data_IF_667265767849
#
_entry.id   IF_667265767849
#
_cell.length_a   1.000
_cell.length_b   1.000
_cell.length_c   1.000
_cell.angle_alpha   90.00
_cell.angle_beta   90.00
_cell.angle_gamma   90.00
#
_symmetry.space_group_name_H-M   'P 1'
#
loop_
_entity.id
_entity.type
_entity.pdbx_description
1 polymer ?
#
# COMPACT_ATOMS: atom_id res chain seq x y z
N UNK A 1 26.08 28.61 13.69
CA UNK A 1 25.13 28.36 14.32
C UNK A 1 25.41 29.91 15.54
N UNK A 2 24.02 30.43 15.63
CA UNK A 2 24.27 31.78 17.27
C UNK A 2 23.79 31.22 18.18
N UNK A 3 24.26 31.30 19.58
CA UNK A 3 24.12 30.58 21.16
C UNK A 3 23.94 32.19 21.46
N UNK A 4 22.80 32.69 21.87
CA UNK A 4 23.11 34.22 22.67
C UNK A 4 23.85 33.82 23.81
N UNK A 5 24.16 35.47 24.49
CA UNK A 5 24.71 35.58 25.40
C UNK A 5 23.50 35.10 26.64
N UNK A 6 23.52 34.55 28.22
CA UNK A 6 22.60 34.49 28.87
C UNK A 6 21.61 33.72 28.57
N UNK A 7 21.87 32.51 27.35
CA UNK A 7 21.21 31.20 27.11
C UNK A 7 21.77 30.56 28.10
N UNK A 8 20.36 29.08 28.35
CA UNK A 8 20.80 28.42 29.45
C UNK A 8 20.83 26.70 28.81
N UNK A 9 21.77 26.55 28.18
CA UNK A 9 22.01 25.06 27.86
C UNK A 9 21.79 24.07 28.56
N UNK A 10 21.10 22.96 28.60
CA UNK A 10 20.83 21.86 29.40
C UNK A 10 21.81 20.41 28.72
N UNK A 11 22.42 19.67 29.01
CA UNK A 11 23.14 18.60 28.72
C UNK A 11 21.69 17.73 29.23
N UNK A 12 21.10 16.54 28.50
CA UNK A 12 20.28 15.59 28.71
C UNK A 12 21.26 14.15 28.59
N UNK A 13 20.79 13.50 29.33
CA UNK A 13 21.08 11.93 28.92
C UNK A 13 19.88 10.95 29.29
N UNK A 14 19.72 10.66 28.15
CA UNK A 14 18.28 9.25 28.07
C UNK A 14 17.09 10.04 28.37
N UNK A 15 17.00 11.28 28.06
CA UNK A 15 15.98 12.77 27.90
C UNK A 15 15.88 13.12 29.67
N UNK A 16 16.78 12.95 30.05
CA UNK A 16 17.13 13.44 31.64
C UNK A 16 18.17 14.29 31.71
N UNK A 17 17.76 15.68 32.21
CA UNK A 17 18.79 16.95 32.39
C UNK A 17 19.70 16.50 33.60
N UNK A 18 20.84 16.72 33.25
CA UNK A 18 22.21 15.98 33.78
C UNK A 18 23.12 17.25 34.37
N UNK A 19 22.98 18.05 33.31
CA UNK A 19 23.59 19.67 33.92
C UNK A 19 22.95 20.81 33.18
N UNK A 20 23.37 22.17 33.13
CA UNK A 20 22.79 23.06 33.04
C UNK A 20 24.06 24.13 33.25
N UNK A 21 24.35 24.57 32.21
CA UNK A 21 25.15 25.98 32.72
C UNK A 21 24.48 27.55 31.63
N UNK A 22 24.65 28.43 32.54
CA UNK A 22 24.19 29.82 32.19
C UNK A 22 25.86 30.27 30.87
N UNK A 23 25.38 30.37 29.45
CA UNK A 23 26.27 30.92 28.61
C UNK A 23 26.23 32.44 28.58
N UNK A 24 27.67 32.67 29.26
CA UNK A 24 28.54 34.43 28.91
C UNK A 24 29.10 34.52 27.95
N UNK A 25 29.29 33.76 27.17
CA UNK A 25 29.62 34.20 25.71
C UNK A 25 29.26 33.42 24.44
N UNK A 26 28.82 34.37 23.58
CA UNK A 26 28.24 33.66 22.12
C UNK A 26 28.72 32.74 21.69
N UNK A 27 28.74 32.01 20.66
CA UNK A 27 29.63 31.06 20.06
C UNK A 27 30.66 31.80 18.95
N UNK A 28 31.68 31.27 19.02
CA UNK A 28 32.89 32.11 18.64
C UNK A 28 33.47 31.37 17.48
N UNK A 29 32.74 30.18 17.15
CA UNK A 29 33.54 29.06 16.49
C UNK A 29 33.35 29.17 14.97
N UNK A 30 34.23 28.89 14.16
CA UNK A 30 34.41 29.29 12.69
C UNK A 30 35.16 28.04 12.20
N UNK A 31 34.06 27.84 10.79
CA UNK A 31 35.34 26.68 9.96
C UNK A 31 34.48 25.24 9.95
N UNK A 32 34.95 24.22 9.60
CA UNK A 32 34.13 22.86 8.99
C UNK A 32 33.79 22.49 10.45
N UNK A 33 32.40 22.21 10.62
CA UNK A 33 32.04 21.23 11.67
C UNK A 33 31.82 19.85 11.54
N UNK A 34 32.27 18.65 12.63
CA UNK A 34 32.63 17.64 12.10
C UNK A 34 32.04 17.05 13.79
N UNK A 35 31.61 15.33 13.52
CA UNK A 35 31.05 14.63 14.73
C UNK A 35 32.17 13.78 14.91
N UNK A 36 32.60 13.71 16.24
CA UNK A 36 33.50 12.82 17.01
C UNK A 36 35.28 13.22 16.80
N UNK A 37 34.99 14.23 16.24
CA UNK A 37 36.49 14.30 16.14
C UNK A 37 36.69 15.88 16.23
N UNK A 38 38.08 16.87 17.23
CA UNK A 38 38.58 18.31 17.50
C UNK A 38 39.57 18.43 16.97
N UNK A 39 39.44 19.80 16.14
CA UNK A 39 40.62 20.33 15.46
C UNK A 39 41.10 21.26 16.37
N UNK A 40 40.82 21.58 17.82
CA UNK A 40 41.23 22.51 19.10
C UNK A 40 43.03 22.77 18.70
N UNK A 41 43.73 21.46 18.09
CA UNK A 41 45.08 21.60 18.42
C UNK A 41 45.78 21.48 17.23
N UNK A 42 47.00 21.09 17.11
CA UNK A 42 47.98 20.89 16.03
C UNK A 42 47.73 19.59 15.30
N UNK A 43 47.28 18.46 15.86
CA UNK A 43 46.70 17.30 15.50
C UNK A 43 45.49 17.01 15.65
N UNK A 44 44.92 16.26 15.06
CA UNK A 44 43.37 16.77 15.72
C UNK A 44 42.84 15.05 16.51
N UNK A 45 42.29 15.25 17.43
CA UNK A 45 42.05 13.95 18.47
C UNK A 45 40.40 13.70 17.77
N UNK A 46 40.54 12.06 17.81
CA UNK A 46 39.50 11.20 17.67
C UNK A 46 39.11 11.03 18.82
N UNK A 47 37.35 10.99 18.83
CA UNK A 47 36.79 9.88 19.81
C UNK A 47 36.21 8.34 19.01
N UNK A 48 36.26 7.60 20.24
CA UNK A 48 36.10 6.13 19.68
C UNK A 48 34.57 6.37 20.54
N UNK A 49 33.59 6.26 19.22
CA UNK A 49 32.47 6.34 19.62
C UNK A 49 31.68 5.76 18.29
N UNK A 50 30.19 5.40 18.63
CA UNK A 50 29.48 5.23 17.72
C UNK A 50 28.32 5.98 17.83
N UNK A 51 27.48 6.67 16.50
CA UNK A 51 26.80 7.78 16.37
C UNK A 51 25.67 7.05 15.65
N UNK A 52 24.58 7.44 16.08
CA UNK A 52 23.81 7.20 15.14
C UNK A 52 22.51 8.37 15.42
N UNK A 53 21.25 8.69 14.40
CA UNK A 53 20.64 9.82 14.65
C UNK A 53 20.63 10.97 14.96
N UNK A 54 21.73 11.61 14.58
CA UNK A 54 22.87 12.89 14.93
C UNK A 54 21.49 13.94 14.17
N UNK A 55 20.83 14.70 15.12
CA UNK A 55 20.28 15.86 14.93
C UNK A 55 21.04 17.11 15.26
N UNK A 56 20.76 18.11 14.33
CA UNK A 56 20.85 19.64 14.61
C UNK A 56 19.56 20.30 14.69
N UNK A 57 19.44 21.47 15.30
CA UNK A 57 18.10 22.36 15.29
C UNK A 57 18.61 23.65 15.40
N UNK A 58 17.87 24.87 14.59
CA UNK A 58 18.08 26.15 15.09
C UNK A 58 17.13 26.67 16.23
N UNK A 59 16.63 25.94 16.65
CA UNK A 59 15.54 26.13 17.70
C UNK A 59 16.22 25.29 19.42
N UNK A 60 15.92 26.03 20.05
CA UNK A 60 15.94 25.42 21.21
C UNK A 60 14.76 24.36 21.61
N UNK A 61 15.18 23.13 21.75
CA UNK A 61 14.70 22.20 22.24
C UNK A 61 13.83 22.14 23.77
N UNK A 62 12.75 21.60 24.06
CA UNK A 62 12.85 21.32 25.94
C UNK A 62 12.97 19.76 25.70
N UNK A 63 13.14 19.91 27.44
CA UNK A 63 13.40 18.25 27.86
C UNK A 63 12.33 17.65 27.31
N UNK A 64 11.28 17.87 27.17
CA UNK A 64 10.01 16.47 27.23
C UNK A 64 9.91 16.64 25.22
N UNK A 65 10.31 17.48 24.98
CA UNK A 65 10.51 17.71 23.58
C UNK A 65 11.35 16.52 22.87
N UNK A 66 12.72 16.42 23.64
CA UNK A 66 13.62 15.78 22.76
C UNK A 66 13.07 14.28 23.61
N UNK A 67 13.03 14.12 24.75
CA UNK A 67 12.18 12.77 25.19
C UNK A 67 11.35 12.01 24.33
N UNK A 68 9.93 13.05 24.07
CA UNK A 68 8.89 12.62 22.92
C UNK A 68 9.63 12.05 21.66
N UNK A 69 10.78 12.59 21.24
CA UNK A 69 11.44 12.00 19.96
C UNK A 69 12.71 11.60 19.40
N UNK A 70 13.12 11.00 21.09
CA UNK A 70 14.81 10.21 20.97
C UNK A 70 14.91 9.16 20.64
N UNK A 71 14.19 8.25 20.80
CA UNK A 71 13.53 7.01 20.26
C UNK A 71 13.20 7.12 18.89
N UNK A 72 12.90 7.94 18.29
CA UNK A 72 11.69 7.53 16.88
C UNK A 72 12.40 8.29 15.78
N UNK A 73 12.25 7.78 14.72
CA UNK A 73 13.24 8.38 13.64
C UNK A 73 12.55 9.60 12.95
N UNK A 74 13.16 10.43 12.49
CA UNK A 74 12.22 11.47 11.71
C UNK A 74 11.89 11.47 10.78
N UNK A 75 11.09 12.75 9.94
CA UNK A 75 10.87 12.72 8.49
C UNK A 75 11.75 13.27 8.04
N UNK A 76 12.67 14.37 8.86
CA UNK A 76 13.56 15.55 8.01
C UNK A 76 12.52 17.09 7.65
N UNK A 77 11.67 16.88 7.86
CA UNK A 77 10.59 17.96 7.43
C UNK A 77 10.20 18.98 8.33
N UNK A 78 10.99 18.97 9.42
CA UNK A 78 10.37 19.39 10.94
C UNK A 78 10.82 21.06 11.29
N UNK A 79 10.35 21.86 11.45
CA UNK A 79 9.95 23.30 11.63
C UNK A 79 11.62 23.17 12.89
N UNK A 80 13.03 24.39 12.37
CA UNK A 80 14.18 24.30 12.91
C UNK A 80 15.19 22.95 12.53
N UNK A 81 14.92 21.93 12.16
CA UNK A 81 15.69 21.21 11.43
C UNK A 81 16.46 21.10 10.86
N UNK A 82 17.90 22.05 11.38
CA UNK A 82 18.93 22.15 10.32
C UNK A 82 20.33 21.16 9.37
N UNK A 83 20.03 19.70 10.03
CA UNK A 83 20.63 18.70 9.92
C UNK A 83 20.36 17.61 10.25
N UNK A 84 20.16 16.72 9.62
CA UNK A 84 19.90 15.06 10.34
C UNK A 84 20.66 14.05 9.59
N UNK A 85 21.06 13.20 10.46
CA UNK A 85 21.93 12.66 9.48
C UNK A 85 21.80 10.97 9.87
N UNK A 86 20.97 10.03 10.09
CA UNK A 86 20.64 9.08 10.44
C UNK A 86 21.64 8.02 9.74
N UNK A 87 22.34 6.69 10.00
CA UNK A 87 22.63 5.76 9.91
C UNK A 87 21.89 5.26 8.83
N UNK A 88 22.76 4.40 7.34
CA UNK A 88 21.73 2.72 7.31
C UNK A 88 22.65 2.28 6.81
N UNK A 89 22.63 1.08 5.97
CA UNK A 89 23.53 -0.18 5.77
C UNK A 89 22.62 -0.68 4.35
N UNK A 90 23.29 -0.76 3.48
CA UNK A 90 24.46 -0.12 3.09
C UNK A 90 25.12 1.48 3.16
N UNK A 91 25.98 1.74 3.77
CA UNK A 91 26.47 3.28 3.95
C UNK A 91 25.97 3.76 2.48
N UNK A 92 25.63 5.65 2.57
CA UNK A 92 25.16 6.11 1.18
C UNK A 92 26.50 6.73 1.00
N UNK A 93 26.70 6.83 -0.44
CA UNK A 93 27.38 7.56 -1.61
C UNK A 93 26.92 8.70 -1.70
N UNK A 94 28.37 9.58 -0.95
CA UNK A 94 28.38 11.01 -1.14
C UNK A 94 29.18 11.29 -1.63
N UNK A 95 29.55 12.19 -2.88
CA UNK A 95 30.19 12.38 -3.88
C UNK A 95 31.43 11.19 -4.17
N UNK A 96 30.66 10.08 -4.55
CA UNK A 96 31.82 8.84 -4.50
C UNK A 96 32.43 8.65 -3.97
N UNK A 97 32.02 8.61 -2.21
CA UNK A 97 32.49 8.14 -1.13
C UNK A 97 31.51 7.56 -0.29
N UNK A 98 31.87 6.66 0.81
CA UNK A 98 31.17 6.41 2.06
C UNK A 98 31.07 7.19 2.60
N UNK A 99 29.75 8.05 2.74
CA UNK A 99 28.88 9.04 3.74
C UNK A 99 28.01 8.78 4.42
N UNK A 100 27.51 10.05 5.19
CA UNK A 100 25.92 10.13 5.37
C UNK A 100 24.93 10.85 5.26
N UNK A 101 24.01 10.89 4.58
CA UNK A 101 22.79 11.98 3.60
C UNK A 101 22.37 12.43 4.79
N UNK A 102 22.47 13.80 4.31
CA UNK A 102 21.84 15.12 5.41
C UNK A 102 20.16 14.82 5.06
N UNK A 103 19.46 13.88 5.68
CA UNK A 103 18.02 13.61 5.42
C UNK A 103 16.66 15.02 5.85
N UNK A 104 17.19 15.91 6.19
CA UNK A 104 16.62 17.66 6.58
C UNK A 104 16.81 18.41 5.17
N UNK A 105 15.56 19.40 5.01
CA UNK A 105 15.72 20.15 3.57
C UNK A 105 17.08 21.11 3.70
N UNK A 106 18.22 20.46 4.31
CA UNK A 106 19.24 21.74 3.98
C UNK A 106 20.57 20.80 3.08
N UNK A 107 20.53 19.60 2.72
CA UNK A 107 20.98 18.68 2.03
C UNK A 107 23.12 18.70 2.43
N UNK A 108 23.02 18.96 3.92
CA UNK A 108 24.51 19.11 4.17
C UNK A 108 24.99 17.88 4.64
N UNK A 109 25.31 16.82 3.64
CA UNK A 109 25.79 15.89 3.42
C UNK A 109 26.94 15.50 4.28
N UNK A 110 27.12 14.58 5.08
CA UNK A 110 28.44 14.49 5.55
C UNK A 110 29.26 13.45 4.77
N UNK A 111 30.63 13.83 4.64
CA UNK A 111 31.51 12.37 3.81
C UNK A 111 32.94 11.40 5.00
N UNK A 112 32.32 10.65 4.94
CA UNK A 112 33.05 9.79 6.05
C UNK A 112 35.07 10.04 5.54
N UNK A 113 35.66 10.54 6.38
CA UNK A 113 37.20 11.02 6.56
C UNK A 113 37.75 9.92 6.15
N UNK A 114 37.46 8.74 6.71
CA UNK A 114 38.21 7.27 7.20
C UNK A 114 37.24 6.69 7.05
N UNK A 115 36.85 5.86 6.03
CA UNK A 115 35.61 4.90 5.66
C UNK A 115 36.43 3.48 6.35
N UNK A 116 37.19 3.42 5.85
CA UNK A 116 37.81 1.56 6.64
C UNK A 116 37.53 1.38 7.98
N UNK A 117 37.47 2.12 8.95
CA UNK A 117 37.14 2.21 10.55
C UNK A 117 35.58 2.60 11.03
N UNK A 118 34.64 2.59 9.77
CA UNK A 118 33.52 2.61 10.21
C UNK A 118 32.44 1.43 10.09
N UNK A 119 31.48 0.81 11.33
CA UNK A 119 30.99 -0.19 11.60
C UNK A 119 29.91 0.76 11.52
N UNK A 120 29.05 0.76 10.27
CA UNK A 120 27.23 1.09 10.64
C UNK A 120 26.89 -0.32 11.70
N UNK A 121 25.95 -0.18 12.54
CA UNK A 121 24.97 -0.71 13.02
C UNK A 121 23.61 0.16 13.06
N UNK A 122 22.93 -0.62 12.94
CA UNK A 122 21.54 -0.16 12.98
C UNK A 122 21.53 -0.32 13.82
N UNK A 123 21.18 1.27 14.96
CA UNK A 123 20.23 1.42 16.14
C UNK A 123 18.60 1.55 15.62
N UNK A 124 18.27 0.13 15.89
CA UNK A 124 16.30 0.16 15.83
C UNK A 124 16.01 1.06 16.52
N UNK A 125 15.73 2.29 16.14
CA UNK A 125 14.92 3.42 16.94
C UNK A 125 13.30 3.31 16.73
N UNK A 126 12.56 3.09 17.18
CA UNK A 126 10.91 2.97 16.43
C UNK A 126 11.21 4.02 15.57
N UNK A 127 11.08 3.13 14.44
CA UNK A 127 10.31 4.04 13.10
C UNK A 127 9.12 4.65 13.48
N UNK A 128 8.80 5.69 13.34
CA UNK A 128 7.22 6.32 13.42
C UNK A 128 6.96 5.91 12.09
N UNK A 129 6.64 5.27 11.53
CA UNK A 129 6.26 4.97 10.02
C UNK A 129 5.09 5.09 9.97
N UNK A 130 3.66 5.89 9.29
CA UNK A 130 2.60 5.74 9.31
C UNK A 130 2.38 4.38 8.06
N UNK A 131 2.11 3.27 8.45
CA UNK A 131 2.63 2.39 7.17
C UNK A 131 2.07 2.31 6.15
N UNK A 132 2.07 1.50 5.37
CA UNK A 132 1.47 1.79 3.81
C UNK A 132 0.36 1.18 3.80
N UNK A 133 -0.62 1.93 2.95
CA UNK A 133 -1.99 1.22 2.35
C UNK A 133 -1.50 0.26 1.06
N UNK A 134 -2.09 -1.01 1.29
CA UNK A 134 -2.12 -1.46 -0.16
C UNK A 134 -2.87 -0.90 -1.21
N UNK A 135 -2.84 -0.41 -2.45
CA UNK A 135 -4.52 -0.64 -2.52
C UNK A 135 -4.12 -1.53 -4.44
N UNK A 136 -5.46 -2.51 -4.10
CA UNK A 136 -5.33 -3.01 -5.46
C UNK A 136 -6.43 -2.82 -6.46
N UNK A 137 -6.77 -2.16 -7.91
CA UNK A 137 -6.61 -1.85 -9.05
C UNK A 137 -7.44 -2.86 -10.26
N UNK A 138 -8.74 -3.03 -10.96
CA UNK A 138 -8.95 -3.46 -11.76
C UNK A 138 -9.83 -2.42 -12.65
N UNK A 139 -9.65 -2.57 -13.61
CA UNK A 139 -10.39 -1.08 -14.36
C UNK A 139 -10.60 0.29 -13.60
N UNK A 140 -11.67 0.50 -13.44
CA UNK A 140 -11.85 1.53 -12.66
C UNK A 140 -12.29 1.51 -11.16
N UNK A 141 -12.19 0.45 -10.79
CA UNK A 141 -12.46 -0.16 -9.52
C UNK A 141 -10.77 -0.01 -8.89
N UNK A 142 -11.39 0.29 -7.72
CA UNK A 142 -10.09 0.64 -6.66
C UNK A 142 -10.32 0.10 -5.44
N UNK A 143 -9.45 -0.26 -4.46
CA UNK A 143 -9.86 -1.05 -3.75
C UNK A 143 -8.29 -0.79 -2.71
N UNK A 144 -8.54 -0.27 -1.36
CA UNK A 144 -7.28 -0.14 -0.14
C UNK A 144 -7.94 -1.04 0.77
N UNK A 145 -6.23 -1.57 1.38
CA UNK A 145 -6.31 -1.73 2.36
C UNK A 145 -6.93 -1.42 3.67
N UNK A 146 -7.67 -2.28 4.98
CA UNK A 146 -8.03 -1.53 5.60
C UNK A 146 -7.23 -0.80 6.81
N UNK A 147 -6.06 -2.14 6.97
CA UNK A 147 -4.87 -2.16 7.93
C UNK A 147 -3.97 -1.37 7.39
N UNK A 148 -2.79 -0.72 7.99
CA UNK A 148 -1.58 -0.47 7.59
C UNK A 148 -0.51 -1.35 8.02
N UNK A 149 0.44 -1.05 6.66
CA UNK A 149 1.39 -1.83 6.49
C UNK A 149 3.34 -1.39 7.32
N UNK A 150 3.37 -1.91 8.17
CA UNK A 150 4.71 -1.46 8.40
C UNK A 150 5.86 -1.37 7.59
N UNK A 151 6.61 -0.60 6.92
CA UNK A 151 7.94 -0.76 6.78
C UNK A 151 8.71 -1.46 7.27
N UNK A 152 9.91 -2.60 6.60
CA UNK A 152 10.46 -3.35 6.94
C UNK A 152 10.18 -4.43 7.89
N UNK A 153 8.92 -5.10 7.72
CA UNK A 153 8.91 -6.19 8.30
C UNK A 153 8.27 -6.96 6.77
N UNK A 154 8.77 -8.21 6.91
CA UNK A 154 7.93 -9.50 5.57
C UNK A 154 6.44 -9.28 5.89
N UNK A 155 5.61 -8.88 4.73
CA UNK A 155 3.96 -8.86 5.17
C UNK A 155 3.54 -10.09 3.41
N UNK A 156 3.07 -11.00 3.96
CA UNK A 156 2.46 -11.95 2.34
C UNK A 156 0.93 -10.73 1.74
N UNK A 157 1.03 -10.95 0.97
CA UNK A 157 -0.48 -10.15 -0.22
C UNK A 157 -0.92 -10.94 -0.80
N UNK A 158 -2.03 -11.54 -0.63
CA UNK A 158 -2.87 -11.88 -2.01
C UNK A 158 -4.38 -11.42 -2.29
N UNK A 159 -4.60 -11.13 -3.39
CA UNK A 159 -5.95 -10.41 -3.59
C UNK A 159 -6.24 -11.30 -4.72
N UNK A 160 -7.55 -11.51 -5.06
CA UNK A 160 -8.60 -12.34 -5.61
C UNK A 160 -9.43 -11.21 -6.58
N UNK A 161 -9.65 -11.57 -7.52
CA UNK A 161 -10.81 -10.76 -8.67
C UNK A 161 -11.80 -11.81 -9.05
N UNK A 162 -12.91 -12.02 -8.85
CA UNK A 162 -13.83 -12.42 -9.28
C UNK A 162 -15.09 -11.68 -10.51
N UNK A 163 -14.61 -12.12 -11.64
CA UNK A 163 -15.51 -12.00 -12.58
C UNK A 163 -16.26 -13.26 -13.05
N UNK A 164 -18.31 -12.57 -13.54
CA UNK A 164 -18.90 -13.31 -13.55
C UNK A 164 -19.46 -13.08 -14.38
N UNK A 165 -19.63 -13.66 -16.24
CA UNK A 165 -20.36 -12.72 -17.49
C UNK A 165 -21.89 -13.74 -17.53
N UNK A 166 -22.62 -13.21 -18.43
CA UNK A 166 -23.80 -13.70 -18.43
C UNK A 166 -24.28 -13.32 -20.37
N UNK A 167 -24.98 -14.23 -20.66
CA UNK A 167 -25.63 -13.54 -22.24
C UNK A 167 -26.50 -13.20 -22.25
N UNK A 168 -27.18 -11.87 -22.07
CA UNK A 168 -28.41 -11.72 -23.11
C UNK A 168 -29.40 -12.16 -24.00
N UNK A 169 -30.33 -12.85 -24.42
CA UNK A 169 -30.62 -13.32 -25.55
C UNK A 169 -31.95 -12.35 -25.72
N UNK A 170 -32.05 -11.77 -26.78
CA UNK A 170 -32.96 -11.55 -27.30
C UNK A 170 -34.22 -11.67 -27.23
N UNK A 171 -35.07 -11.32 -27.82
CA UNK A 171 -36.68 -12.03 -27.79
C UNK A 171 -37.08 -12.70 -28.48
N UNK A 172 -36.87 -14.08 -28.38
CA UNK A 172 -37.46 -15.31 -28.79
C UNK A 172 -36.03 -15.93 -29.49
N UNK A 173 -34.77 -15.51 -28.94
CA UNK A 173 -33.99 -16.09 -29.37
C UNK A 173 -33.67 -17.18 -28.47
N UNK A 174 -32.46 -17.94 -28.88
CA UNK A 174 -31.75 -19.06 -27.95
C UNK A 174 -30.55 -19.43 -28.31
N UNK A 175 -29.61 -20.05 -27.01
CA UNK A 175 -28.42 -20.77 -27.64
C UNK A 175 -28.98 -21.96 -27.44
N UNK A 176 -28.35 -23.01 -28.95
CA UNK A 176 -28.37 -24.30 -28.80
C UNK A 176 -27.17 -24.87 -28.95
N UNK A 177 -26.75 -25.96 -28.38
CA UNK A 177 -26.06 -27.24 -28.44
C UNK A 177 -26.21 -28.20 -29.44
N UNK A 178 -25.53 -28.72 -29.96
CA UNK A 178 -25.55 -29.92 -30.80
C UNK A 178 -25.77 -31.06 -30.21
N UNK A 179 -26.30 -31.84 -30.86
CA UNK A 179 -26.28 -33.33 -30.30
C UNK A 179 -25.22 -33.88 -29.99
N UNK A 180 -24.39 -34.61 -28.88
CA UNK A 180 -23.42 -35.43 -29.28
C UNK A 180 -23.79 -36.54 -28.45
N UNK A 181 -23.93 -38.08 -28.91
CA UNK A 181 -23.96 -39.56 -28.29
C UNK A 181 -22.65 -40.00 -27.19
N UNK A 182 -21.69 -38.94 -27.42
CA UNK A 182 -21.03 -39.57 -26.54
C UNK A 182 -21.89 -38.76 -24.79
N UNK A 183 -22.41 -37.88 -24.74
CA UNK A 183 -23.51 -36.94 -24.01
C UNK A 183 -24.06 -38.06 -23.18
N UNK A 184 -24.88 -39.20 -23.85
CA UNK A 184 -25.74 -39.97 -23.68
C UNK A 184 -25.52 -41.01 -21.72
N UNK A 185 -26.64 -40.02 -21.05
CA UNK A 185 -26.42 -40.61 -19.60
C UNK A 185 -27.32 -41.79 -19.81
N UNK A 186 -27.63 -42.55 -18.83
CA UNK A 186 -28.08 -43.92 -18.63
C UNK A 186 -28.74 -43.58 -17.16
N UNK A 187 -28.29 -42.41 -16.44
CA UNK A 187 -28.51 -42.45 -15.39
C UNK A 187 -29.37 -40.68 -14.82
N UNK A 188 -29.83 -39.94 -13.84
CA UNK A 188 -30.01 -38.84 -14.00
C UNK A 188 -28.98 -38.00 -14.17
N UNK A 189 -29.51 -36.55 -14.36
CA UNK A 189 -28.51 -35.30 -14.77
C UNK A 189 -29.52 -34.31 -13.86
N UNK A 190 -28.32 -33.57 -13.23
CA UNK A 190 -28.53 -32.23 -12.77
C UNK A 190 -28.23 -30.98 -13.32
N UNK A 191 -29.01 -30.15 -13.72
CA UNK A 191 -28.70 -28.40 -14.39
C UNK A 191 -28.64 -27.78 -13.44
N UNK A 192 -28.07 -26.99 -12.98
CA UNK A 192 -27.91 -25.16 -12.66
C UNK A 192 -28.13 -24.33 -12.99
N UNK A 193 -28.92 -23.56 -13.53
CA UNK A 193 -29.36 -22.12 -14.10
C UNK A 193 -29.21 -20.65 -13.18
N UNK A 194 -28.09 -20.22 -13.84
CA UNK A 194 -28.65 -18.97 -12.85
C UNK A 194 -29.09 -17.51 -13.93
N UNK A 195 -29.94 -17.18 -13.37
CA UNK A 195 -30.78 -16.24 -14.95
C UNK A 195 -30.87 -15.18 -13.75
N UNK A 196 -31.07 -13.91 -14.54
CA UNK A 196 -32.03 -12.58 -14.01
C UNK A 196 -33.70 -13.17 -14.49
N UNK A 197 -34.57 -12.88 -14.30
CA UNK A 197 -35.94 -12.68 -14.83
C UNK A 197 -36.25 -11.47 -14.49
N UNK A 198 -36.68 -10.64 -15.75
CA UNK A 198 -37.12 -9.34 -15.69
C UNK A 198 -38.69 -9.25 -15.62
N UNK A 199 -39.07 -10.10 -15.27
CA UNK A 199 -40.90 -10.04 -14.87
C UNK A 199 -41.24 -11.23 -14.45
N UNK A 200 -42.01 -11.02 -13.17
CA UNK A 200 -42.31 -12.32 -12.41
C UNK A 200 -43.79 -12.63 -13.21
N UNK A 201 -44.26 -13.97 -12.95
CA UNK A 201 -45.66 -14.18 -13.25
C UNK A 201 -46.09 -14.62 -15.02
N UNK A 202 -44.45 -14.46 -15.82
CA UNK A 202 -44.92 -14.85 -16.78
C UNK A 202 -44.15 -15.95 -17.42
N UNK A 203 -44.49 -17.25 -18.06
CA UNK A 203 -44.15 -18.50 -18.31
C UNK A 203 -43.01 -18.47 -19.34
N UNK A 204 -41.60 -18.56 -18.71
CA UNK A 204 -40.15 -18.64 -19.48
C UNK A 204 -39.53 -19.87 -19.29
N UNK A 205 -39.02 -20.02 -20.96
CA UNK A 205 -38.31 -21.15 -20.78
C UNK A 205 -36.98 -20.89 -20.67
N UNK A 206 -36.26 -21.68 -19.59
CA UNK A 206 -34.78 -21.75 -19.06
C UNK A 206 -34.23 -22.79 -19.83
N UNK A 207 -35.09 -23.90 -19.77
CA UNK A 207 -34.45 -25.29 -20.49
C UNK A 207 -35.28 -26.37 -21.02
N UNK A 208 -35.18 -27.01 -22.31
CA UNK A 208 -36.19 -27.67 -23.10
C UNK A 208 -34.98 -28.73 -23.78
N UNK A 209 -35.69 -30.01 -23.95
CA UNK A 209 -35.57 -31.16 -24.35
C UNK A 209 -36.32 -31.10 -25.80
N UNK A 210 -35.75 -30.44 -27.19
CA UNK A 210 -36.28 -30.21 -28.12
C UNK A 210 -37.00 -29.22 -28.29
N UNK A 211 -38.30 -28.91 -28.63
CA UNK A 211 -38.66 -27.67 -29.26
C UNK A 211 -39.24 -26.85 -28.18
N UNK A 212 -38.80 -25.73 -27.63
CA UNK A 212 -39.19 -24.89 -26.61
C UNK A 212 -40.80 -24.21 -27.20
N UNK A 213 -41.33 -24.59 -26.22
CA UNK A 213 -43.06 -24.02 -26.50
C UNK A 213 -43.38 -23.16 -26.22
N UNK A 214 -44.30 -21.86 -27.14
CA UNK A 214 -44.83 -21.31 -26.79
C UNK A 214 -45.53 -20.62 -25.79
N UNK A 215 -46.18 -21.45 -24.47
CA UNK A 215 -46.79 -21.73 -24.02
C UNK A 215 -48.34 -21.57 -24.66
N UNK A 216 -48.70 -22.07 -25.55
CA UNK A 216 -49.84 -22.36 -26.24
C UNK A 216 -50.03 -23.91 -26.68
N UNK A 217 -49.32 -24.81 -26.47
CA UNK A 217 -49.81 -26.23 -26.32
C UNK A 217 -49.42 -26.96 -25.32
N UNK A 218 -50.49 -27.71 -24.94
CA UNK A 218 -50.94 -28.72 -23.72
C UNK A 218 -49.06 -29.54 -23.49
N UNK A 219 -48.62 -29.75 -22.32
CA UNK A 219 -47.61 -30.55 -22.10
C UNK A 219 -47.49 -31.59 -22.59
N UNK A 220 -46.84 -32.33 -23.68
CA UNK A 220 -46.74 -33.77 -24.37
C UNK A 220 -46.71 -34.88 -23.31
N UNK A 221 -47.19 -35.53 -22.87
CA UNK A 221 -47.27 -36.28 -21.54
C UNK A 221 -46.30 -37.63 -22.10
N UNK A 222 -44.82 -37.45 -21.61
CA UNK A 222 -43.48 -38.26 -22.02
C UNK A 222 -44.48 -40.08 -21.93
N UNK A 223 -44.98 -40.61 -23.05
CA UNK A 223 -45.28 -42.14 -23.47
C UNK A 223 -44.70 -42.35 -25.03
N UNK A 224 -43.76 -42.29 -25.28
CA UNK A 224 -43.19 -43.29 -26.41
C UNK A 224 -41.70 -43.06 -26.32
N UNK A 225 -40.73 -44.67 -26.50
CA UNK A 225 -38.98 -44.61 -26.38
C UNK A 225 -39.09 -43.89 -28.03
N UNK A 226 -38.47 -43.09 -28.34
CA UNK A 226 -37.87 -42.25 -29.29
C UNK A 226 -36.76 -42.11 -29.29
N UNK A 227 -35.82 -41.81 -29.31
CA UNK A 227 -34.29 -41.72 -29.30
C UNK A 227 -34.21 -40.15 -28.88
N UNK A 228 -33.54 -40.62 -27.91
CA UNK A 228 -33.25 -39.29 -26.84
C UNK A 228 -31.99 -38.68 -27.11
N UNK A 229 -32.27 -37.37 -28.13
CA UNK A 229 -31.15 -36.40 -28.42
C UNK A 229 -31.99 -35.53 -26.92
N UNK A 230 -30.52 -34.89 -25.96
CA UNK A 230 -31.03 -33.67 -25.37
C UNK A 230 -30.61 -32.58 -25.68
N UNK A 231 -31.66 -31.46 -26.17
CA UNK A 231 -31.27 -30.72 -26.82
C UNK A 231 -31.75 -29.37 -25.07
N UNK A 232 -30.73 -28.36 -25.25
CA UNK A 232 -30.83 -27.57 -24.38
C UNK A 232 -31.39 -25.87 -25.12
N UNK A 233 -32.02 -25.46 -24.74
CA UNK A 233 -32.25 -24.35 -25.04
C UNK A 233 -32.53 -23.14 -24.34
N UNK A 234 -32.01 -22.13 -23.72
CA UNK A 234 -32.26 -21.09 -23.18
C UNK A 234 -32.85 -20.22 -23.72
N UNK A 235 -34.24 -19.34 -23.50
CA UNK A 235 -34.88 -18.27 -24.18
C UNK A 235 -35.01 -17.09 -23.42
N UNK A 236 -34.66 -15.76 -24.49
CA UNK A 236 -35.22 -14.45 -23.79
C UNK A 236 -36.90 -14.29 -23.75
N UNK A 237 -37.36 -13.39 -22.55
CA UNK A 237 -38.62 -12.84 -22.75
C UNK A 237 -39.42 -11.77 -23.19
N UNK A 238 -40.44 -11.77 -23.70
CA UNK A 238 -41.07 -10.55 -24.62
C UNK A 238 -40.55 -8.96 -23.74
N UNK A 239 -40.17 -8.50 -24.01
CA UNK A 239 -40.27 -7.35 -23.44
C UNK A 239 -41.79 -6.01 -23.84
N UNK A 240 -42.43 -6.62 -22.77
CA UNK A 240 -43.89 -4.86 -22.78
C UNK A 240 -42.77 -3.68 -22.96
N UNK A 241 -42.64 -3.21 -24.23
CA UNK A 241 -42.28 -1.58 -24.71
C UNK A 241 -42.84 -0.90 -23.74
N UNK A 242 -42.14 -0.65 -22.37
CA UNK A 242 -41.82 0.81 -22.17
C UNK A 242 -41.17 1.73 -21.55
N UNK A 243 -41.10 2.84 -23.11
CA UNK A 243 -39.26 3.51 -23.11
C UNK A 243 -39.26 4.33 -21.65
N UNK A 244 -38.18 3.78 -21.67
CA UNK A 244 -37.19 4.71 -21.48
C UNK A 244 -35.62 5.12 -21.94
N UNK A 245 -35.71 6.26 -22.38
CA UNK A 245 -34.65 6.80 -23.02
C UNK A 245 -33.09 6.98 -22.29
N UNK A 246 -32.17 5.99 -22.61
CA UNK A 246 -30.97 6.02 -22.27
C UNK A 246 -30.03 7.08 -22.61
N UNK A 247 -30.11 8.74 -21.99
CA UNK A 247 -28.88 9.21 -22.39
C UNK A 247 -27.84 8.88 -21.76
N UNK A 248 -26.92 8.66 -21.85
CA UNK A 248 -25.20 9.08 -21.52
C UNK A 248 -25.03 9.67 -20.54
N UNK A 249 -24.64 9.40 -19.53
CA UNK A 249 -24.43 10.77 -18.78
C UNK A 249 -22.59 10.68 -18.98
N UNK A 250 -21.76 11.85 -18.41
CA UNK A 250 -20.58 12.10 -18.95
C UNK A 250 -19.78 11.14 -17.67
#
# INVERSE_FOLDING_TARGET
MRVRQGARPGDLRDGAETARRTITDGYRGNGRFSFGSSFAGWVPDYARVDMDEVRLWTVARSAAAVQARMRQRLTGGESGLAGYWPAYEPAALVNGRPGVEDRSAQGRHVVLTYPDNVTTALSPLEEKTDGYRIVASVGDRRMASRELFPPNEWTHLAAAYEQSWAVELAEGTHVEVADDDALDLIGDLTVEVFCRVDVLGAVQGLLSKGRAADGRQPPVPAARPARRAARVRLRGSPAASRGVTRRPRP
#
